data_IF_159664445937
#
_entry.id   IF_159664445937
#
_cell.length_a   1.000
_cell.length_b   1.000
_cell.length_c   1.000
_cell.angle_alpha   90.00
_cell.angle_beta   90.00
_cell.angle_gamma   90.00
#
_symmetry.space_group_name_H-M   'P 1'
#
loop_
_entity.id
_entity.type
_entity.pdbx_description
1 polymer ?
#
# COMPACT_ATOMS: atom_id res chain seq x y z
N UNK A 1 44.47 -45.44 45.43
CA UNK A 1 43.34 -44.43 45.41
C UNK A 1 43.17 -44.50 44.43
N UNK A 2 41.85 -44.47 43.72
CA UNK A 2 41.38 -44.38 42.55
C UNK A 2 40.90 -42.55 42.31
N UNK A 3 40.94 -42.07 41.01
CA UNK A 3 40.96 -40.44 41.14
C UNK A 3 39.41 -41.10 40.07
N UNK A 4 38.11 -40.38 40.39
CA UNK A 4 37.15 -40.57 40.09
C UNK A 4 37.14 -39.25 39.51
N UNK A 5 36.92 -39.31 38.39
CA UNK A 5 36.49 -38.38 36.44
C UNK A 5 35.18 -38.50 36.67
N UNK A 6 34.74 -37.37 37.25
CA UNK A 6 32.84 -36.59 37.07
C UNK A 6 32.58 -35.78 35.61
N UNK A 7 31.98 -36.94 34.60
CA UNK A 7 32.17 -36.63 33.49
C UNK A 7 30.56 -35.85 33.71
N UNK A 8 30.62 -34.55 33.57
CA UNK A 8 29.33 -33.73 33.62
C UNK A 8 28.78 -33.17 32.09
N UNK A 9 27.71 -34.51 31.87
CA UNK A 9 27.24 -34.38 30.68
C UNK A 9 25.89 -33.38 31.30
N UNK A 10 26.03 -32.15 29.72
CA UNK A 10 24.67 -31.17 30.26
C UNK A 10 23.54 -31.71 29.38
N UNK A 11 22.26 -32.03 30.41
CA UNK A 11 21.42 -32.69 30.39
C UNK A 11 20.26 -32.11 29.21
N UNK A 12 20.62 -32.45 28.39
CA UNK A 12 19.74 -32.25 27.14
C UNK A 12 18.10 -31.94 27.25
N UNK A 13 17.38 -32.29 28.51
CA UNK A 13 15.79 -31.96 28.43
C UNK A 13 16.15 -31.25 29.11
N UNK A 14 16.92 -30.08 29.56
CA UNK A 14 16.48 -29.07 30.43
C UNK A 14 16.66 -27.96 29.32
N UNK A 15 17.40 -28.19 28.08
CA UNK A 15 17.51 -27.52 26.71
C UNK A 15 16.28 -27.71 26.27
N UNK A 16 15.76 -28.74 26.24
CA UNK A 16 14.35 -28.95 25.28
C UNK A 16 13.00 -28.09 25.98
N UNK A 17 13.10 -28.07 27.23
CA UNK A 17 11.99 -27.49 28.01
C UNK A 17 11.85 -26.13 27.74
N UNK A 18 13.65 -25.24 27.68
CA UNK A 18 13.52 -24.02 27.23
C UNK A 18 12.96 -23.75 25.90
N UNK A 19 13.25 -24.71 24.77
CA UNK A 19 12.72 -24.31 23.47
C UNK A 19 11.42 -24.78 23.22
N UNK A 20 10.98 -25.63 23.79
CA UNK A 20 9.92 -26.41 23.74
C UNK A 20 8.60 -24.61 23.67
N UNK A 21 9.45 -24.01 25.30
CA UNK A 21 8.59 -22.79 25.60
C UNK A 21 8.68 -21.34 24.61
N UNK A 22 9.05 -21.85 23.12
CA UNK A 22 9.52 -20.85 22.97
C UNK A 22 8.92 -21.08 21.26
N UNK A 23 8.43 -21.86 20.98
CA UNK A 23 7.25 -22.09 19.68
C UNK A 23 6.17 -22.32 19.63
N UNK A 24 5.56 -21.81 20.96
CA UNK A 24 3.88 -21.87 20.61
C UNK A 24 3.44 -20.62 20.68
N UNK A 25 4.20 -19.91 19.36
CA UNK A 25 3.39 -18.61 18.66
C UNK A 25 1.70 -18.66 18.79
N UNK A 26 1.20 -18.62 20.10
CA UNK A 26 -0.18 -18.58 20.02
C UNK A 26 -0.71 -17.86 18.93
N UNK A 27 -1.22 -18.21 17.66
CA UNK A 27 -2.18 -18.01 16.93
C UNK A 27 -3.63 -17.53 17.36
N UNK A 28 -3.50 -16.15 18.20
CA UNK A 28 -4.68 -15.97 18.95
C UNK A 28 -5.99 -16.03 17.73
N UNK A 29 -6.99 -16.73 17.56
CA UNK A 29 -7.93 -16.82 17.10
C UNK A 29 -8.71 -15.05 17.11
N UNK A 30 -8.82 -14.38 15.93
CA UNK A 30 -9.17 -13.39 15.53
C UNK A 30 -10.57 -13.10 16.52
N UNK A 31 -10.58 -11.81 17.24
CA UNK A 31 -12.07 -11.59 18.16
C UNK A 31 -13.09 -11.60 16.96
N UNK A 32 -14.08 -12.63 17.22
CA UNK A 32 -15.38 -11.88 16.72
C UNK A 32 -16.03 -11.53 17.03
N UNK A 33 -15.77 -10.07 16.73
CA UNK A 33 -17.12 -8.97 16.76
C UNK A 33 -17.13 -8.60 15.38
N UNK A 34 -18.33 -8.34 15.17
CA UNK A 34 -18.58 -8.61 14.09
C UNK A 34 -17.94 -7.26 12.98
N UNK A 35 -17.27 -7.31 12.25
CA UNK A 35 -16.43 -6.52 11.66
C UNK A 35 -16.68 -6.85 10.02
N UNK A 36 -17.37 -5.95 9.05
CA UNK A 36 -17.54 -6.45 7.63
C UNK A 36 -15.28 -5.96 7.64
N UNK A 37 -15.91 -6.59 6.77
CA UNK A 37 -14.11 -6.74 5.70
C UNK A 37 -13.78 -5.25 5.08
N UNK A 38 -12.72 -4.58 5.46
CA UNK A 38 -12.53 -3.42 5.91
C UNK A 38 -12.45 -2.65 4.25
N UNK A 39 -12.93 -2.20 3.49
CA UNK A 39 -12.89 -1.43 2.39
C UNK A 39 -12.35 -0.51 1.68
N UNK A 40 -11.23 -0.45 0.94
CA UNK A 40 -10.70 -0.17 0.40
C UNK A 40 -10.57 0.35 -0.82
N UNK A 41 -10.18 1.83 -1.20
CA UNK A 41 -9.97 2.17 -2.85
C UNK A 41 -8.70 2.36 -2.94
N UNK A 42 -8.10 2.05 -3.73
CA UNK A 42 -7.05 2.19 -4.08
C UNK A 42 -6.87 2.90 -5.64
N UNK A 43 -6.12 4.58 -5.25
CA UNK A 43 -5.76 5.40 -6.37
C UNK A 43 -3.94 5.21 -6.75
N UNK A 44 -4.25 5.33 -8.03
CA UNK A 44 -3.24 5.80 -8.68
C UNK A 44 -3.14 6.50 -10.23
N UNK A 45 -1.85 6.72 -10.71
CA UNK A 45 -1.55 7.59 -12.02
C UNK A 45 -1.31 6.32 -12.99
N UNK A 46 -1.67 6.61 -14.14
CA UNK A 46 -1.61 5.80 -15.47
C UNK A 46 -0.52 6.31 -15.85
N UNK A 47 0.22 7.79 -15.94
CA UNK A 47 1.05 8.10 -16.45
C UNK A 47 2.69 7.37 -16.69
N UNK A 48 2.42 6.71 -15.30
CA UNK A 48 4.36 5.90 -15.27
C UNK A 48 4.14 4.46 -16.19
N UNK A 49 3.08 4.23 -16.58
CA UNK A 49 2.42 3.38 -17.99
C UNK A 49 2.45 2.08 -17.52
N UNK A 50 1.70 1.34 -18.78
CA UNK A 50 1.53 -0.08 -17.97
C UNK A 50 2.45 -1.47 -17.34
N UNK A 51 3.34 -1.06 -16.63
CA UNK A 51 4.07 -1.42 -15.68
C UNK A 51 3.96 -1.08 -14.23
N UNK A 52 3.44 -0.16 -14.18
CA UNK A 52 3.02 0.37 -12.68
C UNK A 52 1.61 0.37 -12.59
N UNK A 53 0.87 0.13 -13.61
CA UNK A 53 -0.73 0.04 -13.50
C UNK A 53 -0.65 -1.69 -13.18
N UNK A 54 0.29 -2.86 -13.60
CA UNK A 54 0.57 -3.65 -13.39
C UNK A 54 0.23 -4.26 -11.81
N UNK A 55 1.72 -2.97 -11.26
CA UNK A 55 2.10 -3.29 -10.11
C UNK A 55 0.83 -3.14 -8.66
N UNK A 56 0.17 -2.12 -8.90
CA UNK A 56 -1.12 -1.24 -8.99
C UNK A 56 -1.62 -2.56 -8.50
N UNK A 57 -2.24 -3.17 -9.32
CA UNK A 57 -3.20 -4.17 -9.72
C UNK A 57 -2.82 -5.26 -9.40
N UNK A 58 -1.62 -5.58 -8.85
CA UNK A 58 -1.00 -6.77 -8.28
C UNK A 58 -1.00 -7.68 -6.88
N UNK A 59 -1.12 -5.34 -6.19
CA UNK A 59 -0.53 -5.16 -5.23
C UNK A 59 -2.10 -5.15 -4.56
N UNK A 60 -3.38 -5.05 -5.61
CA UNK A 60 -4.80 -4.79 -4.75
C UNK A 60 -5.20 -6.67 -4.61
N UNK A 61 -4.84 -6.96 -5.47
CA UNK A 61 -4.77 -8.65 -5.72
C UNK A 61 -4.20 -9.52 -4.26
N UNK A 62 -3.28 -9.08 -4.01
CA UNK A 62 -2.15 -9.31 -2.66
C UNK A 62 -3.48 -8.81 -1.49
N UNK A 63 -3.18 -7.75 -1.72
CA UNK A 63 -4.37 -7.18 0.06
C UNK A 63 -5.42 -7.92 -0.14
N UNK A 64 -6.32 -8.26 -1.18
CA UNK A 64 -7.49 -8.92 -1.06
C UNK A 64 -7.78 -10.01 -0.49
N UNK A 65 -6.52 -11.15 -0.97
CA UNK A 65 -6.02 -12.50 -0.67
C UNK A 65 -5.74 -12.57 0.79
N UNK A 66 -4.48 -12.00 0.75
CA UNK A 66 -3.93 -11.97 2.26
C UNK A 66 -4.13 -10.71 3.48
N UNK A 67 -4.65 -10.05 3.28
CA UNK A 67 -5.04 -8.73 4.14
C UNK A 67 -6.91 -8.63 4.57
N UNK A 68 -7.12 -9.67 4.13
CA UNK A 68 -8.95 -10.02 4.51
C UNK A 68 -9.43 -8.56 4.03
N UNK A 69 -9.31 -7.76 3.14
CA UNK A 69 -9.83 -6.25 3.21
C UNK A 69 -10.48 -5.98 1.86
N UNK A 70 -11.59 -5.66 1.43
CA UNK A 70 -12.31 -5.73 0.42
C UNK A 70 -11.90 -5.08 -0.77
N UNK A 71 -11.18 -4.83 -1.44
CA UNK A 71 -10.10 -3.77 -2.81
C UNK A 71 -11.13 -3.41 -3.73
N UNK A 72 -11.32 -2.18 -3.98
CA UNK A 72 -11.91 -1.53 -5.11
C UNK A 72 -11.14 -0.84 -6.02
N UNK A 73 -10.74 -0.72 -7.06
CA UNK A 73 -9.97 -0.61 -8.02
C UNK A 73 -10.71 0.28 -9.63
N UNK A 74 -10.87 0.82 -10.04
CA UNK A 74 -11.25 1.11 -11.13
C UNK A 74 -11.06 0.16 -12.47
N UNK A 75 -10.33 -0.27 -12.48
CA UNK A 75 -9.88 -1.43 -13.90
C UNK A 75 -10.84 -2.53 -13.71
N UNK A 76 -11.06 -3.18 -12.13
CA UNK A 76 -11.95 -4.33 -12.13
C UNK A 76 -13.22 -3.70 -12.15
N UNK A 77 -13.51 -2.25 -11.73
CA UNK A 77 -15.35 -1.85 -12.11
C UNK A 77 -15.39 -1.43 -13.13
N UNK A 78 -14.48 -1.58 -14.44
CA UNK A 78 -14.80 -0.76 -15.69
C UNK A 78 -16.26 -0.85 -16.60
N UNK A 79 -16.90 -1.20 -16.32
CA UNK A 79 -18.28 -1.58 -16.61
C UNK A 79 -18.64 -0.02 -15.97
N UNK A 80 -18.85 -0.16 -14.66
CA UNK A 80 -19.43 1.01 -13.70
C UNK A 80 -18.69 2.42 -13.73
N UNK A 81 -17.21 2.04 -13.89
CA UNK A 81 -16.58 3.51 -14.40
C UNK A 81 -17.08 4.18 -15.51
N UNK A 82 -17.27 3.60 -16.42
CA UNK A 82 -17.70 3.84 -18.08
C UNK A 82 -19.22 4.46 -18.25
N UNK A 83 -20.13 3.73 -17.13
CA UNK A 83 -21.50 4.05 -17.28
C UNK A 83 -21.37 5.64 -16.27
N UNK A 84 -20.59 5.57 -15.31
CA UNK A 84 -21.17 6.53 -13.94
C UNK A 84 -20.04 8.18 -14.36
N UNK A 85 -18.92 7.61 -15.22
CA UNK A 85 -17.86 8.33 -15.43
C UNK A 85 -17.04 8.31 -13.97
N UNK A 86 -15.69 8.56 -14.47
CA UNK A 86 -14.37 8.43 -13.75
C UNK A 86 -14.51 9.27 -12.36
N UNK A 87 -14.58 10.21 -12.58
CA UNK A 87 -14.79 11.40 -11.32
C UNK A 87 -15.54 10.79 -10.21
N UNK A 88 -16.77 10.48 -10.82
CA UNK A 88 -18.43 10.30 -10.13
C UNK A 88 -18.17 8.70 -9.31
N UNK A 89 -17.37 7.76 -9.94
CA UNK A 89 -16.95 6.62 -9.58
C UNK A 89 -16.10 6.53 -8.54
N UNK A 90 -15.24 7.54 -8.31
CA UNK A 90 -14.31 7.52 -6.87
C UNK A 90 -15.16 8.22 -6.15
N UNK A 91 -15.56 9.39 -6.51
CA UNK A 91 -16.65 10.24 -5.23
C UNK A 91 -17.30 8.91 -4.75
N UNK A 92 -18.33 8.26 -5.40
CA UNK A 92 -18.76 7.64 -4.60
C UNK A 92 -17.78 6.31 -4.25
N UNK A 93 -16.72 5.61 -4.21
CA UNK A 93 -15.95 5.13 -3.38
C UNK A 93 -15.56 5.86 -2.46
N UNK A 94 -15.16 6.68 -2.16
CA UNK A 94 -14.61 7.76 -1.20
C UNK A 94 -15.31 7.44 -0.23
N UNK A 95 -16.72 7.87 -0.29
CA UNK A 95 -17.84 8.53 0.49
C UNK A 95 -18.14 6.28 0.88
N UNK A 96 -17.90 5.87 0.41
CA UNK A 96 -18.43 4.31 0.44
C UNK A 96 -17.59 3.09 0.96
N UNK A 97 -16.30 3.80 1.19
CA UNK A 97 -14.91 2.83 1.39
C UNK A 97 -14.68 3.49 2.72
N UNK A 98 -14.35 2.46 3.56
CA UNK A 98 -13.31 2.89 5.04
C UNK A 98 -12.66 3.32 4.96
N UNK A 99 -11.21 3.06 3.90
CA UNK A 99 -10.26 3.39 3.55
C UNK A 99 -9.61 3.98 2.17
N UNK A 100 -9.28 4.99 1.84
CA UNK A 100 -8.56 5.54 0.53
C UNK A 100 -7.12 5.46 0.76
N UNK A 101 -6.44 4.78 -0.37
CA UNK A 101 -4.76 4.21 -0.22
C UNK A 101 -4.72 4.74 -2.00
N UNK A 102 -3.66 5.88 -1.99
CA UNK A 102 -3.02 6.67 -3.34
C UNK A 102 -1.70 6.13 -2.99
N UNK A 103 -1.57 5.78 -4.28
CA UNK A 103 -0.83 4.91 -4.53
C UNK A 103 0.27 6.17 -5.34
N UNK A 104 1.39 6.68 -4.69
CA UNK A 104 2.45 8.04 -5.09
C UNK A 104 3.26 7.43 -6.55
N UNK A 105 3.21 7.87 -7.46
CA UNK A 105 4.18 7.65 -8.76
C UNK A 105 5.30 9.25 -9.36
N UNK A 106 6.22 9.19 -9.50
CA UNK A 106 6.67 10.54 -10.38
C UNK A 106 5.93 11.08 -11.55
N UNK A 107 5.48 10.24 -12.01
CA UNK A 107 4.29 10.44 -13.13
C UNK A 107 3.13 11.40 -12.35
N UNK A 108 3.08 11.05 -11.37
CA UNK A 108 1.73 12.13 -10.39
C UNK A 108 1.93 13.67 -9.59
N UNK A 109 3.28 13.32 -9.38
CA UNK A 109 4.04 14.62 -9.09
C UNK A 109 4.32 15.75 -10.13
N UNK A 110 4.63 15.19 -11.12
CA UNK A 110 5.17 15.89 -12.30
C UNK A 110 3.69 16.51 -12.97
N UNK A 111 2.97 15.82 -13.44
CA UNK A 111 1.31 16.59 -13.37
C UNK A 111 0.96 17.25 -13.03
N UNK A 112 0.91 17.49 -11.34
CA UNK A 112 0.63 18.57 -11.04
C UNK A 112 1.11 19.74 -10.71
N UNK A 113 3.14 19.34 -10.89
CA UNK A 113 3.62 20.59 -10.76
C UNK A 113 3.34 21.06 -11.93
N UNK A 114 3.31 20.29 -12.45
CA UNK A 114 3.12 21.11 -14.83
C UNK A 114 2.34 22.15 -14.72
N UNK A 115 0.65 21.72 -13.61
CA UNK A 115 -0.50 22.71 -13.85
C UNK A 115 -0.41 23.75 -12.72
N UNK A 116 0.35 23.74 -11.69
CA UNK A 116 0.74 25.31 -10.94
C UNK A 116 1.21 25.98 -11.78
N UNK A 117 2.37 25.74 -12.40
CA UNK A 117 3.09 26.55 -13.55
C UNK A 117 2.13 27.16 -14.59
N UNK A 118 1.05 26.42 -14.76
CA UNK A 118 0.48 26.87 -16.68
C UNK A 118 -0.75 27.84 -15.47
N UNK A 119 -0.70 28.69 -15.48
CA UNK A 119 -2.07 29.05 -14.44
C UNK A 119 -2.52 30.14 -15.79
N UNK A 120 -2.66 30.02 -17.33
CA UNK A 120 -3.04 30.21 -18.09
C UNK A 120 -3.19 29.30 -19.81
N UNK A 121 -4.79 28.89 -19.55
CA UNK A 121 -4.94 27.43 -20.46
C UNK A 121 -4.99 28.22 -22.10
N UNK A 122 -4.05 28.43 -22.69
CA UNK A 122 -4.04 28.03 -24.32
C UNK A 122 -3.99 27.09 -24.52
N UNK A 123 -5.38 26.52 -25.43
CA UNK A 123 -5.63 25.55 -26.00
C UNK A 123 -4.43 24.92 -27.21
N UNK A 124 -3.83 23.56 -26.08
CA UNK A 124 -3.47 23.00 -27.36
C UNK A 124 -4.09 21.31 -27.58
N UNK A 125 -4.61 20.92 -28.01
CA UNK A 125 -5.26 19.63 -28.21
C UNK A 125 -4.46 18.51 -28.43
N UNK A 126 -3.45 18.18 -27.61
CA UNK A 126 -2.74 16.68 -28.30
C UNK A 126 -2.85 15.46 -27.32
N UNK A 127 -4.23 14.93 -27.57
CA UNK A 127 -4.35 13.73 -27.49
C UNK A 127 -3.42 12.78 -26.65
N UNK A 128 -2.84 13.09 -25.60
CA UNK A 128 -2.14 12.31 -24.20
C UNK A 128 -2.85 12.54 -23.32
N UNK A 129 -4.18 13.41 -22.91
CA UNK A 129 -4.86 14.07 -21.72
C UNK A 129 -6.37 13.18 -21.33
N UNK A 130 -6.56 12.42 -21.97
CA UNK A 130 -8.03 11.88 -21.36
C UNK A 130 -7.54 10.59 -20.11
N UNK A 131 -6.50 9.88 -20.25
CA UNK A 131 -6.28 9.12 -18.73
C UNK A 131 -5.62 10.01 -17.44
N UNK A 132 -4.56 11.02 -17.81
CA UNK A 132 -4.41 11.69 -16.68
C UNK A 132 -4.75 12.76 -16.42
N UNK A 133 -5.61 13.35 -16.98
CA UNK A 133 -6.97 14.17 -16.35
C UNK A 133 -7.96 13.68 -15.64
N UNK A 134 -7.97 12.24 -15.64
CA UNK A 134 -9.08 11.79 -14.29
C UNK A 134 -8.18 11.68 -12.77
N UNK A 135 -6.99 10.76 -13.14
CA UNK A 135 -6.04 11.02 -11.86
C UNK A 135 -5.71 11.71 -10.95
N UNK A 136 -5.53 12.94 -12.00
CA UNK A 136 -5.50 14.56 -11.01
C UNK A 136 -6.70 14.75 -10.33
N UNK A 137 -7.73 14.63 -11.01
CA UNK A 137 -8.85 15.37 -10.63
C UNK A 137 -9.14 14.50 -9.49
N UNK A 138 -9.31 13.08 -9.44
CA UNK A 138 -9.72 12.49 -7.92
C UNK A 138 -8.45 12.83 -7.04
N UNK A 139 -7.13 13.08 -7.30
CA UNK A 139 -6.40 12.96 -6.40
C UNK A 139 -6.85 14.48 -5.99
N UNK A 140 -6.99 15.24 -6.37
CA UNK A 140 -7.23 16.84 -6.37
C UNK A 140 -8.67 16.42 -5.39
N UNK A 141 -9.31 16.25 -5.39
CA UNK A 141 -10.57 15.59 -5.16
C UNK A 141 -10.34 15.17 -3.53
N UNK A 142 -9.46 13.87 -3.42
CA UNK A 142 -9.11 13.85 -2.15
C UNK A 142 -8.75 14.58 -0.83
N UNK A 143 -7.72 15.68 -1.53
CA UNK A 143 -6.85 16.62 -0.92
C UNK A 143 -7.61 17.43 -0.69
N UNK A 144 -8.42 17.83 -1.62
CA UNK A 144 -9.77 18.69 -0.86
C UNK A 144 -10.67 17.85 0.14
N UNK A 145 -10.69 16.84 0.49
CA UNK A 145 -11.37 16.25 1.20
C UNK A 145 -10.75 16.05 2.50
N UNK A 146 -9.29 15.86 2.45
CA UNK A 146 -8.28 15.92 3.70
C UNK A 146 -8.18 17.26 4.02
N UNK A 147 -8.29 18.31 3.27
CA UNK A 147 -7.83 19.34 3.83
C UNK A 147 -9.37 19.95 4.57
N UNK A 148 -10.41 19.02 4.18
CA UNK A 148 -11.98 19.89 4.99
C UNK A 148 -11.99 18.71 6.07
N UNK A 149 -11.82 17.78 6.23
CA UNK A 149 -11.33 16.91 7.47
C UNK A 149 -10.57 17.46 8.17
N UNK A 150 -9.59 17.90 7.93
CA UNK A 150 -8.15 18.61 9.22
C UNK A 150 -9.23 20.04 9.64
N UNK A 151 -9.91 20.88 8.21
CA UNK A 151 -10.80 22.20 9.14
C UNK A 151 -11.60 21.81 9.88
N UNK A 152 -12.23 20.53 9.58
CA UNK A 152 -13.41 19.88 11.16
C UNK A 152 -12.54 19.79 12.35
N UNK A 153 -11.38 19.14 12.30
CA UNK A 153 -10.94 17.97 13.91
C UNK A 153 -11.34 17.15 13.12
N UNK A 154 -11.35 16.12 11.97
CA UNK A 154 -11.69 15.34 11.75
C UNK A 154 -10.75 14.28 11.72
N UNK A 155 -10.60 12.57 12.54
CA UNK A 155 -9.18 12.16 11.87
C UNK A 155 -9.10 11.93 10.52
N UNK A 156 -7.73 12.09 10.19
CA UNK A 156 -7.45 11.43 9.13
C UNK A 156 -7.28 9.99 8.55
N UNK A 157 -7.10 9.43 9.52
CA UNK A 157 -7.16 7.39 9.25
C UNK A 157 -7.40 7.19 7.74
N UNK A 158 -8.30 7.54 7.59
CA UNK A 158 -9.20 7.45 6.28
C UNK A 158 -8.10 7.24 5.26
N UNK A 159 -7.77 8.60 5.18
CA UNK A 159 -6.64 8.30 4.08
C UNK A 159 -5.39 8.05 3.77
N UNK A 160 -4.69 7.65 3.14
CA UNK A 160 -3.09 7.14 2.82
C UNK A 160 -2.62 7.25 1.62
N UNK A 161 -1.23 7.48 2.07
CA UNK A 161 -0.63 7.74 0.62
C UNK A 161 0.70 6.20 0.64
N UNK A 162 0.83 6.19 0.05
CA UNK A 162 1.81 5.02 -0.57
C UNK A 162 2.98 5.27 -2.05
N UNK A 163 3.89 4.68 -1.60
CA UNK A 163 5.16 4.63 -2.55
C UNK A 163 5.54 3.27 -2.73
N UNK A 164 5.89 3.23 -4.23
CA UNK A 164 6.52 1.76 -4.74
C UNK A 164 8.13 2.07 -4.26
N UNK A 165 8.77 0.79 -4.12
CA UNK A 165 10.80 0.63 -3.84
C UNK A 165 11.21 1.64 -4.86
N UNK A 166 10.77 1.93 -6.06
CA UNK A 166 11.17 2.61 -7.05
C UNK A 166 10.79 3.88 -7.44
N UNK A 167 9.57 4.53 -6.12
CA UNK A 167 9.44 5.72 -6.32
C UNK A 167 10.23 6.91 -5.29
N UNK A 168 10.06 7.76 -4.69
CA UNK A 168 10.73 8.78 -4.04
C UNK A 168 9.70 9.44 -3.51
N UNK A 169 10.02 9.39 -2.14
CA UNK A 169 9.06 10.86 -0.80
C UNK A 169 8.37 12.13 -1.56
N UNK A 170 9.81 12.52 -2.42
CA UNK A 170 9.03 13.56 -3.63
C UNK A 170 8.02 13.30 -4.00
N UNK A 171 7.53 11.98 -4.45
CA UNK A 171 6.67 12.12 -5.33
C UNK A 171 4.88 12.14 -4.34
N UNK A 172 5.57 12.42 -2.86
CA UNK A 172 3.78 12.58 -2.23
C UNK A 172 3.27 13.64 -2.63
N UNK A 173 2.50 14.14 -3.42
CA UNK A 173 1.55 15.44 -3.60
C UNK A 173 1.64 16.15 -2.12
N UNK A 174 1.83 17.71 -2.60
CA UNK A 174 1.64 18.47 -1.69
C UNK A 174 0.14 18.18 -0.18
N UNK A 175 -0.64 18.33 -1.14
CA UNK A 175 -2.60 17.68 -0.91
C UNK A 175 -2.11 16.65 0.32
N UNK A 176 -1.49 15.39 0.11
CA UNK A 176 -1.39 14.40 0.77
C UNK A 176 -0.02 14.74 1.44
N UNK A 177 0.50 15.70 2.00
CA UNK A 177 1.49 15.81 3.23
C UNK A 177 0.84 15.30 4.55
N UNK A 178 -0.44 15.42 4.86
CA UNK A 178 -0.84 15.26 5.98
C UNK A 178 -1.22 14.08 6.44
N UNK A 179 -1.20 12.99 5.58
CA UNK A 179 -2.44 11.72 5.69
C UNK A 179 -1.14 10.93 6.43
N UNK A 180 -1.24 9.31 6.86
CA UNK A 180 -0.07 8.72 7.07
C UNK A 180 0.05 8.27 5.66
N UNK A 181 1.89 7.81 5.54
CA UNK A 181 2.67 7.50 4.52
C UNK A 181 3.63 6.38 4.34
N UNK A 182 3.34 5.41 3.75
CA UNK A 182 3.51 3.99 3.72
C UNK A 182 4.69 3.46 2.46
N UNK A 183 5.84 2.76 3.04
CA UNK A 183 6.47 2.63 1.78
C UNK A 183 6.27 1.13 1.53
N UNK A 184 6.15 0.82 0.16
CA UNK A 184 5.65 -0.80 -0.11
C UNK A 184 6.57 -1.13 -1.21
N UNK A 185 7.25 -2.35 -0.50
CA UNK A 185 6.64 -3.18 0.56
C UNK A 185 6.96 -3.55 1.94
N UNK A 186 7.80 -2.48 2.25
CA UNK A 186 9.05 -2.88 3.86
C UNK A 186 7.66 -2.55 4.85
N UNK A 187 5.99 -1.59 4.42
CA UNK A 187 5.01 -1.49 5.40
C UNK A 187 4.24 -2.26 5.32
N UNK A 188 4.02 -3.06 4.69
CA UNK A 188 2.50 -3.99 4.78
C UNK A 188 1.84 -4.33 6.06
N UNK A 189 2.97 -4.50 7.23
CA UNK A 189 2.54 -4.92 8.45
C UNK A 189 1.84 -3.59 8.90
N UNK A 190 2.89 -2.18 8.70
CA UNK A 190 2.59 -1.34 9.13
C UNK A 190 0.45 -0.76 8.65
N UNK A 191 0.52 -1.04 7.17
CA UNK A 191 -0.75 -0.83 6.21
C UNK A 191 -1.75 -2.14 6.89
N UNK A 192 -1.48 -3.31 6.94
CA UNK A 192 -2.58 -3.94 7.85
C UNK A 192 -2.91 -3.91 9.25
N UNK A 193 -1.69 -3.32 9.93
CA UNK A 193 -2.42 -2.77 11.82
C UNK A 193 -3.22 -1.57 11.17
N UNK A 194 -3.16 -0.66 9.96
CA UNK A 194 -3.99 0.64 9.87
C UNK A 194 -5.06 0.28 9.62
N UNK A 195 -5.54 -0.93 8.46
CA UNK A 195 -6.76 -1.20 7.79
C UNK A 195 -8.18 -1.76 9.02
N UNK A 196 -6.64 -2.45 9.92
CA UNK A 196 -7.47 -3.29 10.74
C UNK A 196 -7.38 -2.92 12.43
N UNK A 197 -7.19 -1.57 12.85
CA UNK A 197 -6.82 -1.13 14.21
C UNK A 197 -6.24 -1.88 15.29
N UNK A 198 -5.41 -2.74 14.76
CA UNK A 198 -4.43 -3.62 15.16
C UNK A 198 -3.55 -3.30 15.53
N UNK A 199 -3.02 -2.71 16.93
CA UNK A 199 -1.93 -2.29 17.24
C UNK A 199 -0.41 -3.30 17.08
N UNK A 200 0.40 -3.02 16.22
CA UNK A 200 1.31 -4.40 16.32
C UNK A 200 2.19 -4.38 17.69
N UNK A 201 2.71 -3.59 18.66
CA UNK A 201 3.03 -3.86 20.05
C UNK A 201 1.38 -3.77 20.90
N UNK A 202 1.54 -5.25 21.92
CA UNK A 202 0.88 -5.02 22.93
C UNK A 202 1.93 -4.94 24.19
N UNK A 203 1.82 -4.43 25.22
CA UNK A 203 2.48 -4.50 26.42
C UNK A 203 2.39 -6.30 26.71
N UNK A 204 3.54 -6.93 26.31
CA UNK A 204 3.45 -8.40 26.62
C UNK A 204 3.48 -9.16 25.31
N UNK A 205 3.50 -8.90 24.16
CA UNK A 205 3.44 -9.56 22.81
C UNK A 205 3.48 -8.89 21.20
N UNK A 206 4.36 -9.31 20.45
CA UNK A 206 4.16 -8.51 18.99
C UNK A 206 3.36 -9.50 18.13
N UNK A 207 2.42 -8.76 17.39
CA UNK A 207 1.80 -9.33 16.41
C UNK A 207 2.73 -9.46 15.33
N UNK A 208 3.41 -10.95 15.10
CA UNK A 208 4.10 -11.88 14.29
C UNK A 208 3.29 -11.88 13.45
N UNK A 209 2.82 -11.19 11.87
CA UNK A 209 2.19 -11.57 11.06
C UNK A 209 3.18 -12.07 9.76
N UNK A 210 3.36 -13.26 10.04
CA UNK A 210 4.15 -14.65 9.13
C UNK A 210 3.88 -14.12 7.81
N UNK A 211 3.16 -13.81 6.84
CA UNK A 211 3.02 -13.21 5.68
C UNK A 211 3.00 -11.95 4.99
N UNK A 212 2.95 -10.96 5.68
CA UNK A 212 3.04 -9.68 5.36
C UNK A 212 4.32 -8.47 5.57
N UNK A 213 5.04 -9.74 6.61
CA UNK A 213 6.72 -8.81 6.92
C UNK A 213 7.20 -9.66 5.29
N UNK A 214 8.31 -8.32 5.26
CA UNK A 214 9.33 -8.35 3.95
C UNK A 214 10.00 -9.79 3.45
N UNK A 215 10.15 -10.63 4.83
CA UNK A 215 10.93 -11.66 4.21
C UNK A 215 9.84 -13.02 4.34
N UNK A 216 8.65 -12.48 4.60
CA UNK A 216 7.39 -13.91 4.41
C UNK A 216 6.73 -13.41 3.17
N UNK A 217 6.11 -12.57 2.93
CA UNK A 217 5.40 -12.39 1.61
C UNK A 217 5.65 -13.03 0.23
N UNK A 218 6.83 -12.62 0.11
CA UNK A 218 8.07 -12.99 -0.93
C UNK A 218 7.82 -14.87 -0.99
N UNK A 219 7.30 -15.53 -0.10
CA UNK A 219 6.89 -17.29 -0.03
C UNK A 219 5.98 -17.01 -0.72
N UNK A 220 5.16 -16.43 -0.54
CA UNK A 220 3.90 -16.40 -1.56
C UNK A 220 3.75 -16.11 -2.88
N UNK A 221 3.01 -17.04 -3.65
CA UNK A 221 3.09 -16.92 -5.13
C UNK A 221 2.20 -15.45 -5.47
N UNK A 222 1.69 -15.03 -4.63
CA UNK A 222 1.11 -13.34 -5.17
C UNK A 222 2.58 -12.65 -4.52
N UNK A 223 2.70 -12.81 -3.43
CA UNK A 223 3.95 -11.71 -3.23
C UNK A 223 4.79 -11.86 -4.00
N UNK A 224 5.41 -12.99 -4.75
CA UNK A 224 6.08 -13.00 -5.31
C UNK A 224 6.08 -12.57 -6.66
N UNK A 225 5.02 -12.80 -7.23
CA UNK A 225 4.25 -12.24 -8.70
C UNK A 225 4.53 -10.18 -8.14
N UNK A 226 3.89 -10.25 -7.15
CA UNK A 226 3.94 -8.60 -6.60
C UNK A 226 5.49 -7.90 -6.73
N UNK A 227 6.36 -8.75 -6.02
CA UNK A 227 8.08 -8.79 -6.23
C UNK A 227 8.86 -7.84 -7.65
N UNK A 228 8.45 -9.17 -9.12
CA UNK A 228 8.49 -9.41 -10.10
C UNK A 228 7.77 -8.60 -11.11
N UNK A 229 6.28 -7.69 -10.50
CA UNK A 229 5.91 -6.62 -11.31
C UNK A 229 6.42 -5.15 -10.73
N UNK A 230 6.44 -5.16 -9.38
CA UNK A 230 7.85 -3.76 -9.00
C UNK A 230 8.83 -3.93 -10.17
N UNK A 231 9.35 -5.00 -9.65
CA UNK A 231 10.99 -4.91 -10.69
C UNK A 231 10.99 -4.65 -11.87
N UNK A 232 9.58 -5.01 -12.65
CA UNK A 232 9.48 -4.77 -14.14
C UNK A 232 8.95 -3.11 -14.30
N UNK A 233 8.78 -2.75 -13.08
CA UNK A 233 8.10 -1.50 -13.46
C UNK A 233 9.30 -0.54 -13.12
N UNK A 234 9.96 -0.70 -12.32
CA UNK A 234 11.20 -0.08 -11.78
C UNK A 234 12.32 -0.31 -13.39
N UNK A 235 12.24 -1.27 -13.68
CA UNK A 235 13.42 -1.45 -14.92
C UNK A 235 12.60 -0.77 -16.19
N UNK A 236 11.30 -0.77 -16.05
CA UNK A 236 11.01 0.49 -17.37
C UNK A 236 10.70 1.70 -16.87
N UNK A 237 11.02 1.73 -15.52
CA UNK A 237 11.32 3.35 -15.57
C UNK A 237 12.47 3.83 -15.84
N UNK A 238 13.72 3.38 -15.14
CA UNK A 238 15.04 3.39 -15.72
C UNK A 238 15.22 3.43 -17.48
N UNK A 239 14.58 2.37 -18.34
CA UNK A 239 14.43 2.58 -19.81
C UNK A 239 13.58 4.45 -20.22
N UNK A 240 12.73 4.51 -19.76
CA UNK A 240 11.98 5.49 -20.03
C UNK A 240 13.67 7.40 -19.70
N UNK A 241 13.58 7.01 -18.93
CA UNK A 241 14.43 8.16 -18.10
C UNK A 241 15.75 7.69 -19.04
N UNK A 242 16.51 7.06 -19.02
CA UNK A 242 17.34 7.01 -20.54
C UNK A 242 17.10 7.43 -21.87
N UNK A 243 15.54 7.44 -22.02
CA UNK A 243 15.04 7.65 -23.49
C UNK A 243 15.01 8.95 -23.55
N UNK A 244 14.73 9.74 -22.18
CA UNK A 244 14.66 11.31 -22.65
C UNK A 244 15.60 12.30 -22.70
N UNK A 245 16.89 11.76 -22.44
CA UNK A 245 18.29 12.14 -22.54
C UNK A 245 18.89 11.93 -23.38
N UNK A 246 18.97 11.53 -24.63
CA UNK A 246 19.03 11.02 -25.90
C UNK A 246 18.35 11.35 -26.75
#
# INVERSE_FOLDING_TARGET
MKMFKLHITPDSKILKQHLESQTQAEVLPWPKTQASTPKLLICYSGSDGPAHVKAVMTLGAFIQQHMATQVYLDLWDSLSVAREGSLAWHSRQIRECDFVLVVCSPGLSHSLTTRELIENPEEDESSWESSNSSAEAVIGLIGAEVCRAKARGQDLSKYMAAIFDYSEESDFPTELSLVSHYNLTSDFPLLFSHLHGVSLHRPGGYLKISHISEEGFTKLPAGAALQMAIRDAEIMKARRQAAVQN
#
